data_IF_262123629780
#
_entry.id   IF_262123629780
#
_cell.length_a   1.000
_cell.length_b   1.000
_cell.length_c   1.000
_cell.angle_alpha   90.00
_cell.angle_beta   90.00
_cell.angle_gamma   90.00
#
_symmetry.space_group_name_H-M   'P 1'
#
loop_
_entity.id
_entity.type
_entity.pdbx_description
1 polymer ?
#
# COMPACT_ATOMS: atom_id res chain seq x y z
N UNK A 1 4.85 -13.68 -13.34
CA UNK A 1 5.36 -14.38 -12.41
C UNK A 1 6.03 -14.07 -11.01
N UNK A 2 5.41 -14.03 -9.96
CA UNK A 2 5.52 -13.35 -8.96
C UNK A 2 6.94 -13.81 -8.43
N UNK A 3 7.83 -13.13 -8.17
CA UNK A 3 9.09 -13.32 -7.65
C UNK A 3 9.12 -13.58 -6.12
N UNK A 4 8.31 -13.36 -4.98
CA UNK A 4 7.97 -12.74 -3.79
C UNK A 4 9.13 -13.81 -2.90
N UNK A 5 9.00 -15.20 -3.47
CA UNK A 5 9.67 -16.73 -2.76
C UNK A 5 11.41 -15.88 -2.63
N UNK A 6 11.67 -15.70 -4.17
CA UNK A 6 13.14 -15.56 -4.04
C UNK A 6 13.66 -13.72 -3.33
N UNK A 7 12.46 -12.88 -2.67
CA UNK A 7 13.00 -11.93 -2.25
C UNK A 7 13.00 -12.11 -0.59
N UNK A 8 12.26 -13.12 -0.16
CA UNK A 8 12.19 -13.34 1.21
C UNK A 8 13.48 -13.36 2.71
N UNK A 9 14.90 -13.74 1.90
CA UNK A 9 15.79 -13.78 2.14
C UNK A 9 16.35 -12.70 2.13
N UNK A 10 16.13 -12.25 1.09
CA UNK A 10 16.82 -10.48 1.54
C UNK A 10 15.89 -9.86 2.18
N UNK A 11 14.84 -9.56 1.69
CA UNK A 11 13.97 -8.62 3.16
C UNK A 11 14.31 -8.64 4.37
N UNK A 12 14.23 -10.21 5.06
CA UNK A 12 15.08 -10.58 6.26
C UNK A 12 15.81 -10.01 6.91
N UNK A 13 17.23 -10.32 5.42
CA UNK A 13 18.34 -9.50 5.40
C UNK A 13 18.79 -7.84 5.67
N UNK A 14 18.05 -7.34 4.93
CA UNK A 14 17.56 -5.85 4.86
C UNK A 14 16.82 -5.32 6.27
N UNK A 15 16.24 -6.45 6.96
CA UNK A 15 15.42 -5.52 8.56
C UNK A 15 16.86 -6.05 9.63
N UNK A 16 17.29 -6.94 9.63
CA UNK A 16 18.28 -7.19 10.57
C UNK A 16 19.68 -5.91 10.08
N UNK A 17 19.91 -5.71 9.03
CA UNK A 17 20.57 -4.55 8.97
C UNK A 17 19.91 -3.10 8.69
N UNK A 18 19.01 -2.78 9.30
CA UNK A 18 18.82 -1.50 9.12
C UNK A 18 19.20 -0.38 9.78
N UNK A 19 19.50 0.15 8.67
CA UNK A 19 20.58 1.57 9.60
C UNK A 19 19.76 2.40 10.38
N UNK A 20 18.46 2.62 10.23
CA UNK A 20 17.78 3.95 11.06
C UNK A 20 17.85 3.00 12.39
N UNK A 21 17.89 3.76 13.62
CA UNK A 21 17.87 3.36 14.91
C UNK A 21 16.38 3.89 15.04
N UNK A 22 15.71 4.63 14.79
CA UNK A 22 14.33 5.39 14.84
C UNK A 22 13.80 5.36 13.90
N UNK A 23 12.90 4.85 12.75
CA UNK A 23 13.08 4.89 11.55
C UNK A 23 11.72 5.59 11.65
N UNK A 24 10.55 5.65 12.71
CA UNK A 24 9.59 6.20 12.35
C UNK A 24 9.41 7.91 12.60
N UNK A 25 10.85 8.42 13.42
CA UNK A 25 11.38 9.84 13.65
C UNK A 25 11.43 10.37 12.15
N UNK A 26 11.98 9.48 10.98
CA UNK A 26 12.52 9.77 9.74
C UNK A 26 11.30 9.65 8.53
N UNK A 27 10.37 8.82 8.53
CA UNK A 27 9.70 8.41 8.01
C UNK A 27 8.88 9.43 6.91
N UNK A 28 8.64 10.41 7.61
CA UNK A 28 7.59 11.42 6.70
C UNK A 28 8.81 12.13 6.20
N UNK A 29 9.86 12.44 6.36
CA UNK A 29 10.92 13.32 5.56
C UNK A 29 11.21 12.27 4.42
N UNK A 30 12.03 11.49 4.85
CA UNK A 30 12.41 10.28 3.59
C UNK A 30 11.45 9.62 2.92
N UNK A 31 10.21 9.29 3.53
CA UNK A 31 9.01 9.00 2.39
C UNK A 31 8.38 9.76 1.99
N UNK A 32 8.47 10.47 0.85
CA UNK A 32 8.21 11.99 0.13
C UNK A 32 8.24 11.28 -1.17
N UNK A 33 7.36 11.29 -1.80
CA UNK A 33 7.67 11.28 -3.29
C UNK A 33 6.84 9.72 -3.47
N UNK A 34 7.42 9.15 -4.49
CA UNK A 34 6.64 7.66 -5.25
C UNK A 34 6.95 6.49 -4.52
N UNK A 35 6.56 5.65 -3.84
CA UNK A 35 6.99 3.99 -3.81
C UNK A 35 6.17 3.42 -4.60
N UNK A 36 7.13 2.37 -4.96
CA UNK A 36 6.18 0.81 -5.22
C UNK A 36 6.52 -0.59 -4.33
N UNK A 37 5.56 -1.11 -4.15
CA UNK A 37 5.56 -2.63 -3.72
C UNK A 37 6.07 -3.52 -4.45
N UNK A 38 7.28 -3.85 -4.38
CA UNK A 38 8.14 -5.06 -4.52
C UNK A 38 7.88 -6.25 -3.92
N UNK A 39 7.68 -6.19 -2.76
CA UNK A 39 7.42 -7.72 -1.80
C UNK A 39 5.99 -7.66 -0.80
N UNK A 40 5.05 -8.42 -0.97
CA UNK A 40 4.31 -8.49 0.02
C UNK A 40 3.54 -10.02 0.47
N UNK A 41 3.88 -10.37 1.10
CA UNK A 41 3.17 -11.75 0.67
C UNK A 41 1.63 -12.14 0.79
N UNK A 42 1.01 -11.52 1.10
CA UNK A 42 -0.12 -11.10 2.72
C UNK A 42 -0.98 -10.97 0.68
N UNK A 43 -0.46 -9.75 0.33
CA UNK A 43 -1.20 -9.60 -1.13
C UNK A 43 -1.26 -10.41 -2.04
N UNK A 44 -0.11 -11.16 -2.81
CA UNK A 44 0.14 -12.38 -3.42
C UNK A 44 -0.57 -13.95 -2.75
N UNK A 45 -1.21 -13.87 -1.78
CA UNK A 45 -1.99 -15.13 -1.02
C UNK A 45 -3.17 -14.71 -1.46
N UNK A 46 -3.51 -13.23 -0.85
CA UNK A 46 -4.66 -12.65 -1.67
C UNK A 46 -5.51 -12.66 -3.29
N UNK A 47 -3.97 -12.33 -3.75
CA UNK A 47 -4.19 -12.45 -5.52
C UNK A 47 -4.69 -13.88 -6.06
N UNK A 48 -3.69 -14.76 -5.47
CA UNK A 48 -3.86 -16.23 -6.17
C UNK A 48 -5.28 -16.78 -5.28
N UNK A 49 -5.93 -16.73 -4.06
CA UNK A 49 -7.43 -16.94 -4.03
C UNK A 49 -8.34 -16.40 -4.36
N UNK A 50 -8.07 -15.19 -4.88
CA UNK A 50 -8.92 -14.28 -5.55
C UNK A 50 -9.01 -14.19 -7.02
N UNK A 51 -8.27 -15.11 -7.87
CA UNK A 51 -7.53 -15.07 -8.89
C UNK A 51 -7.72 -13.95 -9.67
N UNK A 52 -7.16 -12.94 -8.89
CA UNK A 52 -7.03 -11.83 -9.57
C UNK A 52 -5.57 -11.10 -9.16
N UNK A 53 -5.16 -10.18 -9.87
CA UNK A 53 -3.68 -9.76 -10.01
C UNK A 53 -3.35 -8.42 -9.02
N UNK A 54 -2.89 -8.11 -8.40
CA UNK A 54 -2.57 -6.41 -7.77
C UNK A 54 -1.61 -6.26 -8.37
N UNK A 55 -1.41 -5.41 -9.04
CA UNK A 55 0.09 -4.72 -8.99
C UNK A 55 -0.24 -4.05 -10.62
N UNK A 56 0.30 -2.84 -10.32
CA UNK A 56 1.48 -2.20 -9.12
C UNK A 56 0.58 -2.01 -7.96
N UNK A 57 1.17 -1.58 -7.01
CA UNK A 57 1.11 -0.76 -5.86
C UNK A 57 1.36 0.36 -5.22
N UNK A 58 1.26 1.46 -5.73
CA UNK A 58 2.18 2.39 -5.29
C UNK A 58 1.40 3.23 -4.07
N UNK A 59 2.41 3.85 -3.57
CA UNK A 59 2.12 4.69 -2.31
C UNK A 59 2.72 6.45 -3.29
N UNK A 60 2.03 7.49 -2.56
CA UNK A 60 2.25 8.82 -2.92
C UNK A 60 2.08 9.49 -1.65
N UNK A 61 3.47 10.00 -1.01
CA UNK A 61 3.17 10.74 0.11
C UNK A 61 3.44 12.47 -0.43
N UNK A 62 2.73 13.45 -0.08
CA UNK A 62 2.87 14.60 -0.05
C UNK A 62 2.59 15.25 0.93
N UNK A 63 3.78 16.16 1.89
CA UNK A 63 3.26 16.46 2.99
C UNK A 63 2.82 15.32 3.94
N UNK A 64 1.53 15.31 4.81
CA UNK A 64 1.01 14.56 5.53
C UNK A 64 -0.04 13.36 4.84
N UNK A 65 -0.22 13.97 3.17
CA UNK A 65 -1.36 13.51 2.69
C UNK A 65 -1.01 12.20 1.73
N UNK A 66 -1.42 11.02 1.88
CA UNK A 66 -1.05 9.85 1.30
C UNK A 66 -2.02 9.09 0.80
N UNK A 67 -1.70 8.98 -0.41
CA UNK A 67 -2.53 8.17 -1.31
C UNK A 67 -1.50 6.71 -1.83
N UNK A 68 -2.71 5.78 -1.86
CA UNK A 68 -1.98 4.84 -2.70
C UNK A 68 -2.71 4.01 -3.47
N UNK A 69 -2.36 3.37 -4.49
CA UNK A 69 -2.93 3.05 -5.34
C UNK A 69 -2.94 1.47 -5.62
N UNK A 70 -3.60 0.27 -6.04
CA UNK A 70 -3.67 -0.98 -6.51
C UNK A 70 -4.31 -0.93 -7.69
N UNK A 71 -3.56 -1.20 -8.94
CA UNK A 71 -4.14 -1.89 -10.41
C UNK A 71 -4.68 -3.06 -10.01
N UNK A 72 -6.03 -3.78 -10.21
CA UNK A 72 -6.41 -4.65 -10.00
C UNK A 72 -6.66 -5.40 -11.90
N UNK A 73 -6.49 -6.90 -12.14
CA UNK A 73 -6.93 -7.34 -13.23
C UNK A 73 -7.33 -8.66 -12.96
N UNK A 74 -8.48 -8.88 -13.72
CA UNK A 74 -9.24 -10.42 -13.08
C UNK A 74 -9.94 -10.85 -14.55
N UNK A 75 -9.65 -11.95 -15.40
CA UNK A 75 -10.22 -12.19 -16.26
C UNK A 75 -11.76 -12.48 -16.48
N UNK A 76 -12.67 -12.06 -15.08
CA UNK A 76 -14.20 -12.03 -15.33
C UNK A 76 -14.34 -10.64 -14.92
N UNK A 77 -13.89 -10.02 -14.16
CA UNK A 77 -14.31 -9.10 -13.67
C UNK A 77 -13.56 -7.42 -14.59
N UNK A 78 -12.23 -7.75 -15.20
CA UNK A 78 -11.87 -6.87 -15.89
C UNK A 78 -10.75 -6.27 -15.10
N UNK A 79 -10.24 -5.32 -15.46
CA UNK A 79 -9.33 -4.26 -15.04
C UNK A 79 -9.33 -3.09 -14.59
N UNK A 80 -8.72 -2.54 -13.46
CA UNK A 80 -8.83 -1.18 -12.86
C UNK A 80 -7.98 -0.64 -11.75
N UNK A 81 -8.33 0.29 -10.91
CA UNK A 81 -7.29 0.61 -10.04
C UNK A 81 -8.61 0.96 -8.71
N UNK A 82 -7.90 0.24 -7.47
CA UNK A 82 -8.22 0.40 -6.19
C UNK A 82 -7.16 1.83 -5.63
N UNK A 83 -8.47 2.65 -4.84
CA UNK A 83 -7.36 3.60 -4.16
C UNK A 83 -8.06 4.14 -3.35
N UNK A 84 -7.02 4.49 -2.52
CA UNK A 84 -7.12 5.38 -1.06
C UNK A 84 -6.61 6.26 -0.84
N UNK A 85 -7.43 7.04 0.01
CA UNK A 85 -6.33 8.64 0.09
C UNK A 85 -6.77 8.78 1.63
N UNK A 86 -5.79 9.46 2.15
CA UNK A 86 -5.83 9.78 3.69
C UNK A 86 -4.54 10.71 4.32
N UNK A 87 -4.27 10.60 5.39
CA UNK A 87 -3.01 10.79 6.03
C UNK A 87 -1.79 9.82 6.78
N UNK A 88 -0.35 10.29 6.84
CA UNK A 88 0.60 9.82 7.52
C UNK A 88 1.49 10.66 8.13
N UNK A 89 1.36 10.12 9.46
CA UNK A 89 2.32 11.16 10.51
C UNK A 89 3.17 9.89 11.05
N UNK A 90 4.16 10.35 12.08
CA UNK A 90 4.63 9.62 12.88
C UNK A 90 4.06 9.28 14.16
N UNK A 91 3.90 7.88 14.76
CA UNK A 91 3.55 7.69 16.03
C UNK A 91 4.29 7.74 17.04
N UNK A 92 5.55 6.52 16.66
CA UNK A 92 6.49 6.09 17.89
C UNK A 92 7.95 6.30 17.23
N UNK A 93 8.48 6.28 17.88
CA UNK A 93 10.51 5.89 17.08
C UNK A 93 10.55 4.74 16.08
N UNK A 94 9.59 3.88 16.18
CA UNK A 94 10.02 2.99 14.96
C UNK A 94 8.85 3.10 14.53
N UNK A 95 7.47 3.31 14.49
CA UNK A 95 6.11 3.36 14.01
C UNK A 95 5.83 5.06 13.14
N UNK A 96 4.57 4.58 12.57
CA UNK A 96 3.79 5.72 11.20
C UNK A 96 2.26 5.42 12.24
N UNK A 97 1.45 5.96 11.85
CA UNK A 97 -0.10 6.26 11.80
C UNK A 97 -0.14 6.49 10.15
N UNK A 98 -0.99 5.40 9.58
CA UNK A 98 -1.90 6.08 8.57
C UNK A 98 -3.40 5.61 8.84
N UNK A 99 -3.83 7.03 8.47
CA UNK A 99 -5.13 7.26 8.46
C UNK A 99 -6.03 7.37 6.58
N UNK A 100 -6.82 6.29 6.65
CA UNK A 100 -7.13 6.44 5.44
C UNK A 100 -9.12 7.19 5.84
N UNK A 101 -9.57 7.97 4.63
CA UNK A 101 -10.72 8.68 5.14
C UNK A 101 -11.63 8.33 3.64
N UNK A 102 -10.77 8.55 2.55
CA UNK A 102 -11.53 8.59 1.21
C UNK A 102 -10.97 7.06 0.13
N UNK A 103 -11.93 6.49 -0.47
CA UNK A 103 -11.90 5.69 -0.82
C UNK A 103 -12.47 5.22 -2.10
N UNK A 104 -11.70 5.24 -3.32
CA UNK A 104 -12.04 4.90 -4.96
C UNK A 104 -11.96 4.13 -5.77
N UNK A 105 -12.70 3.55 -6.97
CA UNK A 105 -12.29 3.20 -8.01
C UNK A 105 -12.59 3.32 -9.26
N UNK A 106 -10.78 3.43 -10.08
CA UNK A 106 -10.92 3.82 -11.55
C UNK A 106 -11.51 2.47 -12.31
N UNK A 107 -12.50 2.12 -13.08
CA UNK A 107 -12.72 1.23 -14.14
C UNK A 107 -11.94 1.28 -15.46
N UNK A 108 -11.27 0.45 -15.86
CA UNK A 108 -9.97 0.14 -17.25
C UNK A 108 -8.34 0.72 -16.60
N UNK A 109 -7.48 -0.07 -17.20
CA UNK A 109 -6.25 0.38 -17.05
C UNK A 109 -5.36 1.40 -16.75
N UNK A 110 -6.00 2.39 -17.67
CA UNK A 110 -5.05 3.86 -18.03
C UNK A 110 -5.79 4.65 -17.67
N UNK A 111 -7.33 4.15 -16.31
CA UNK A 111 -8.41 5.50 -15.80
C UNK A 111 -8.28 5.91 -15.10
N UNK A 112 -6.64 5.87 -14.12
CA UNK A 112 -6.04 6.31 -12.77
C UNK A 112 -6.07 7.93 -12.83
N UNK A 113 -7.38 8.29 -11.54
CA UNK A 113 -6.46 9.39 -11.60
C UNK A 113 -5.74 9.56 -10.17
N UNK A 114 -5.16 10.97 -10.58
CA UNK A 114 -4.21 11.48 -9.80
C UNK A 114 -4.38 11.52 -8.14
N UNK A 115 -5.54 12.14 -7.83
CA UNK A 115 -6.28 12.08 -6.70
C UNK A 115 -7.34 12.05 -6.43
N UNK A 116 -8.55 12.41 -5.51
CA UNK A 116 -9.58 12.19 -5.18
C UNK A 116 -9.52 13.87 -4.40
N UNK A 117 -10.13 14.84 -4.60
CA UNK A 117 -10.63 15.88 -3.82
C UNK A 117 -11.30 15.25 -2.72
N UNK A 118 -10.90 16.48 -1.44
CA UNK A 118 -11.33 16.14 0.11
C UNK A 118 -12.79 15.95 0.12
N UNK A 119 -13.38 16.75 -0.66
CA UNK A 119 -14.98 16.41 -0.38
C UNK A 119 -15.56 15.52 -1.58
N UNK A 120 -14.90 14.85 -2.21
CA UNK A 120 -15.47 13.38 -3.04
C UNK A 120 -15.74 12.86 -2.68
N UNK A 121 -17.29 12.17 -2.05
CA UNK A 121 -17.80 11.35 -1.58
C UNK A 121 -17.05 9.80 -1.66
N UNK A 122 -17.02 9.15 -0.53
CA UNK A 122 -16.10 7.57 -0.38
C UNK A 122 -17.31 6.97 -1.07
N UNK A 123 -17.20 6.78 -2.73
CA UNK A 123 -17.90 6.09 -3.13
C UNK A 123 -17.29 4.74 -3.86
N UNK A 124 -16.53 3.47 -2.72
CA UNK A 124 -16.64 2.60 -3.21
C UNK A 124 -18.11 2.48 -3.39
N UNK A 125 -19.09 2.34 -3.09
CA UNK A 125 -20.61 1.66 -3.50
C UNK A 125 -21.44 2.34 -4.36
N UNK A 126 -20.91 2.85 -5.64
CA UNK A 126 -21.68 3.44 -6.68
C UNK A 126 -21.11 2.33 -7.80
N UNK A 127 -20.50 1.04 -7.64
CA UNK A 127 -20.17 0.32 -8.98
C UNK A 127 -20.68 -0.96 -8.26
N UNK A 128 -21.07 -1.38 -8.23
CA UNK A 128 -22.35 -2.56 -7.27
C UNK A 128 -22.08 -4.01 -7.96
N UNK A 129 -21.39 -4.11 -8.89
CA UNK A 129 -21.11 -5.69 -9.23
C UNK A 129 -19.28 -5.89 -8.48
N UNK A 130 -18.32 -5.70 -8.51
CA UNK A 130 -17.25 -5.34 -8.19
C UNK A 130 -16.45 -5.43 -7.57
N UNK A 131 -17.83 -4.97 -6.31
CA UNK A 131 -17.14 -4.21 -4.69
C UNK A 131 -17.40 -5.37 -3.88
N UNK A 132 -18.32 -6.72 -4.20
CA UNK A 132 -18.58 -7.73 -3.43
C UNK A 132 -17.52 -8.12 -2.87
N UNK A 133 -15.95 -8.82 -3.94
CA UNK A 133 -15.37 -9.60 -3.59
C UNK A 133 -14.01 -8.70 -3.49
N UNK A 134 -13.98 -7.79 -4.07
CA UNK A 134 -12.63 -6.77 -3.72
C UNK A 134 -12.83 -5.64 -2.78
N UNK A 135 -14.11 -5.22 -2.42
CA UNK A 135 -14.50 -4.71 -1.41
C UNK A 135 -14.52 -4.60 0.21
N UNK A 136 -14.77 -6.36 -0.05
CA UNK A 136 -14.87 -7.09 1.39
C UNK A 136 -12.85 -7.32 2.29
N UNK A 137 -12.37 -7.30 1.01
CA UNK A 137 -10.91 -7.80 1.42
C UNK A 137 -10.30 -6.41 1.39
N UNK A 138 -10.24 -5.66 1.27
CA UNK A 138 -10.01 -3.82 1.43
C UNK A 138 -10.09 -2.99 2.76
N UNK A 139 -10.87 -4.01 3.29
CA UNK A 139 -11.61 -2.98 4.42
C UNK A 139 -10.56 -3.15 5.88
N UNK A 140 -9.46 -2.79 5.14
CA UNK A 140 -8.38 -2.09 6.29
C UNK A 140 -8.86 -1.32 7.45
N UNK A 141 -9.17 -1.65 8.38
CA UNK A 141 -9.91 -0.89 9.59
C UNK A 141 -9.14 0.99 9.58
N UNK A 142 -9.75 1.23 10.11
CA UNK A 142 -9.46 3.47 9.45
C UNK A 142 -8.69 4.28 10.35
N UNK A 143 -7.31 3.02 11.48
CA UNK A 143 -6.40 3.81 11.53
C UNK A 143 -5.27 2.64 11.49
N UNK A 144 -4.21 2.79 11.07
CA UNK A 144 -3.20 1.70 11.17
C UNK A 144 -1.75 2.00 11.45
N UNK A 145 -1.18 1.75 12.60
CA UNK A 145 -0.11 1.70 13.09
C UNK A 145 0.86 0.53 12.29
N UNK A 146 1.78 1.39 11.76
CA UNK A 146 2.55 0.34 10.76
C UNK A 146 4.01 0.47 11.76
N UNK A 147 4.53 -0.44 11.93
CA UNK A 147 6.05 -0.57 12.56
C UNK A 147 6.62 -0.91 11.23
N UNK A 148 7.96 0.40 11.41
CA UNK A 148 8.87 0.46 9.97
C UNK A 148 10.41 -0.33 10.41
N UNK A 149 9.98 -0.78 10.07
CA UNK A 149 11.36 -2.19 9.80
C UNK A 149 12.17 -1.99 9.47
N UNK A 150 12.25 -1.49 8.41
CA UNK A 150 13.91 -0.76 7.47
C UNK A 150 13.53 -0.02 6.80
N UNK A 151 14.36 1.40 7.14
CA UNK A 151 14.49 2.63 6.46
C UNK A 151 15.44 3.05 5.46
N UNK A 152 15.43 3.94 4.53
CA UNK A 152 16.63 4.30 4.02
C UNK A 152 16.04 5.54 2.98
N UNK A 153 16.71 6.47 2.01
CA UNK A 153 16.52 7.22 1.18
C UNK A 153 15.91 6.35 -0.19
N UNK A 154 15.76 5.49 -0.93
CA UNK A 154 15.15 4.73 -1.96
C UNK A 154 14.54 3.56 -1.40
N UNK A 155 14.31 2.70 -0.06
CA UNK A 155 13.64 1.64 0.53
C UNK A 155 13.43 1.70 1.62
N UNK A 156 12.26 1.05 1.96
CA UNK A 156 11.59 0.88 2.86
C UNK A 156 10.96 -0.36 3.10
N UNK A 157 10.78 -0.81 4.28
CA UNK A 157 10.17 -2.18 4.71
C UNK A 157 9.30 -1.63 6.20
N UNK A 158 8.06 -2.03 5.93
CA UNK A 158 7.36 -1.55 7.28
C UNK A 158 6.00 -3.39 7.12
N UNK A 159 5.83 -2.91 8.52
CA UNK A 159 4.97 -4.27 8.72
C UNK A 159 3.50 -4.23 8.95
N UNK A 160 2.96 -5.00 7.99
CA UNK A 160 1.37 -4.89 8.15
C UNK A 160 0.86 -5.91 9.45
N UNK A 161 0.95 -5.39 10.40
CA UNK A 161 0.53 -6.29 11.53
C UNK A 161 -0.68 -6.92 11.49
N UNK A 162 -1.73 -6.94 11.24
CA UNK A 162 -2.79 -8.00 11.35
C UNK A 162 -2.35 -9.28 10.90
N UNK A 163 -1.02 -9.69 9.63
CA UNK A 163 -1.17 -10.91 9.19
C UNK A 163 0.30 -11.01 9.31
N UNK A 164 1.03 -10.49 10.38
CA UNK A 164 2.37 -10.23 10.39
C UNK A 164 3.37 -10.60 9.42
N UNK A 165 3.18 -9.55 8.39
CA UNK A 165 3.62 -9.51 7.12
C UNK A 165 4.34 -8.65 6.69
N UNK A 166 5.51 -8.76 6.21
CA UNK A 166 6.63 -6.84 5.92
C UNK A 166 5.83 -6.80 4.50
N UNK A 167 5.74 -5.84 4.23
CA UNK A 167 5.66 -4.87 2.75
C UNK A 167 6.78 -4.09 2.72
N UNK A 168 7.72 -4.49 1.56
CA UNK A 168 8.76 -4.11 1.26
C UNK A 168 8.31 -3.09 -0.41
N UNK A 169 8.67 -2.12 -0.19
CA UNK A 169 8.87 -0.66 -1.06
C UNK A 169 10.15 0.23 -1.55
N UNK A 170 10.01 0.44 -3.05
CA UNK A 170 11.30 0.85 -3.59
C UNK A 170 11.09 2.24 -3.70
N UNK A 171 11.27 3.32 -3.71
CA UNK A 171 11.47 4.61 -4.59
C UNK A 171 11.47 4.63 -5.80
N UNK A 172 10.10 5.38 -6.53
CA UNK A 172 10.59 5.31 -8.41
C UNK A 172 10.19 6.75 -9.03
N UNK A 173 9.76 8.02 -7.95
CA UNK A 173 9.63 9.33 -8.30
C UNK A 173 9.90 10.34 -6.99
#
# INVERSE_FOLDING_TARGET
MYDGERFDPAVVQLIAENPTLQPGNQSVELGQGTWQVFYAPHIFKLSSAMATKFQPIQYRLSGNSLVANVKYSNPLLGEGWLSAGGTMARKYDDAVEVAFDRFWMDMGADSLRADLPPDASSSLLTADGIIGALGRAAFFPQLAVFPVLYLDNDLAVFKFTPLDSPIAVHRVA
#
